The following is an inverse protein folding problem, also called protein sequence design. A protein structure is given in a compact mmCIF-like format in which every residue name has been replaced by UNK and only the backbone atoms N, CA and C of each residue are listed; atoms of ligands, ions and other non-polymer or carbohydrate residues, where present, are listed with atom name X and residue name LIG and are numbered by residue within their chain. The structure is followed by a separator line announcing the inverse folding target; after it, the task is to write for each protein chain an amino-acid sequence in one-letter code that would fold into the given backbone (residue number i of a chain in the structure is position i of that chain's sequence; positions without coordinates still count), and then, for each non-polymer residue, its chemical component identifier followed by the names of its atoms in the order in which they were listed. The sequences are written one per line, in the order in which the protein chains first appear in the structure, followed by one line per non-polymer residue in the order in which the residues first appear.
data_IF_389356532624
#
_entry.id   IF_389356532624
#
_cell.length_a   1.000
_cell.length_b   1.000
_cell.length_c   1.000
_cell.angle_alpha   90.00
_cell.angle_beta   90.00
_cell.angle_gamma   90.00
#
_symmetry.space_group_name_H-M   'P 1'
#
loop_
_entity.id
_entity.type
_entity.pdbx_description
1 polymer ?
#
# COMPACT_ATOMS: atom_id res chain seq x y z
N UNK A 1 21.06 35.45 -27.62
CA UNK A 1 20.73 33.81 -27.86
C UNK A 1 20.55 33.59 -26.33
N UNK A 2 20.06 33.43 -25.78
CA UNK A 2 19.76 32.72 -24.22
C UNK A 2 18.85 32.57 -23.62
N UNK A 3 17.51 31.65 -23.94
CA UNK A 3 16.12 31.67 -23.63
C UNK A 3 16.03 30.03 -24.80
N UNK A 4 17.12 28.89 -24.05
CA UNK A 4 16.60 28.04 -24.82
C UNK A 4 17.81 27.07 -23.78
N UNK A 5 17.45 26.81 -22.72
CA UNK A 5 17.84 25.58 -21.59
C UNK A 5 17.27 25.43 -20.54
N UNK A 6 15.68 25.61 -20.50
CA UNK A 6 15.47 25.48 -19.02
C UNK A 6 13.63 24.77 -19.65
N UNK A 7 13.92 24.20 -20.82
CA UNK A 7 12.06 23.44 -20.73
C UNK A 7 12.75 21.45 -21.09
N UNK A 8 14.11 21.30 -21.04
CA UNK A 8 14.65 19.69 -20.70
C UNK A 8 14.76 19.12 -19.56
N UNK A 9 14.46 20.08 -18.76
CA UNK A 9 14.42 18.66 -17.32
C UNK A 9 13.03 18.50 -16.89
N UNK A 10 11.76 18.70 -17.40
CA UNK A 10 10.56 17.91 -16.52
C UNK A 10 10.40 16.57 -18.05
N UNK A 11 11.09 16.40 -18.65
CA UNK A 11 10.84 14.72 -19.09
C UNK A 11 11.33 13.37 -18.15
N UNK A 12 11.36 14.37 -17.45
CA UNK A 12 11.87 12.99 -15.77
C UNK A 12 10.41 12.14 -16.00
N UNK A 13 10.08 10.77 -16.32
CA UNK A 13 9.67 9.77 -15.57
C UNK A 13 8.05 10.20 -16.18
N UNK A 14 7.64 10.28 -17.06
CA UNK A 14 5.83 9.67 -17.18
C UNK A 14 6.07 8.25 -16.98
N UNK A 15 6.24 7.52 -15.68
CA UNK A 15 6.03 6.39 -15.40
C UNK A 15 4.82 6.01 -15.00
N UNK A 16 4.20 5.09 -15.83
CA UNK A 16 2.53 5.04 -15.71
C UNK A 16 2.31 4.69 -14.54
N UNK A 17 1.58 5.61 -13.68
CA UNK A 17 1.81 5.47 -12.03
C UNK A 17 0.71 3.71 -11.42
N UNK A 18 1.68 2.61 -11.25
CA UNK A 18 0.68 1.84 -11.08
C UNK A 18 -0.45 2.09 -9.94
N UNK A 19 -0.16 2.62 -9.34
CA UNK A 19 -0.93 3.10 -8.15
C UNK A 19 -1.69 4.43 -8.38
N UNK A 20 -2.96 4.11 -7.44
CA UNK A 20 -3.76 5.51 -7.46
C UNK A 20 -4.07 5.53 -5.58
N UNK A 21 -3.50 6.44 -4.90
CA UNK A 21 -4.15 7.04 -3.39
C UNK A 21 -4.82 7.86 -3.67
N UNK A 22 -6.61 7.27 -3.06
CA UNK A 22 -7.14 8.37 -3.38
C UNK A 22 -7.62 8.69 -1.57
N UNK A 23 -8.36 9.60 -1.34
CA UNK A 23 -8.16 10.16 -0.48
C UNK A 23 -9.84 11.42 -0.01
N UNK A 24 -10.20 10.50 1.04
CA UNK A 24 -11.86 10.93 1.19
C UNK A 24 -12.05 11.65 2.99
N UNK A 25 -12.97 12.53 2.95
CA UNK A 25 -13.00 12.63 4.30
C UNK A 25 -15.05 12.47 4.49
N UNK A 26 -15.43 11.69 5.13
CA UNK A 26 -16.97 11.32 5.32
C UNK A 26 -17.27 12.42 6.27
N UNK A 27 -17.60 13.63 6.11
CA UNK A 27 -18.40 14.99 7.17
C UNK A 27 -19.45 14.14 7.72
N UNK A 28 -19.27 13.51 9.11
CA UNK A 28 -20.55 13.38 10.02
C UNK A 28 -20.58 14.83 10.63
N UNK A 29 -21.68 15.26 11.08
CA UNK A 29 -21.88 16.88 11.33
C UNK A 29 -21.29 16.82 12.72
N UNK A 30 -21.14 15.75 13.76
CA UNK A 30 -20.59 15.84 15.07
C UNK A 30 -19.18 15.37 15.62
N UNK A 31 -18.51 14.86 14.72
CA UNK A 31 -16.82 14.37 15.20
C UNK A 31 -15.86 13.95 14.16
N UNK A 32 -16.12 15.52 13.62
CA UNK A 32 -13.83 15.72 12.96
C UNK A 32 -13.88 14.89 11.77
N UNK A 33 -15.21 14.10 10.97
CA UNK A 33 -15.11 13.11 9.57
C UNK A 33 -13.87 11.79 9.68
N UNK A 34 -14.70 10.97 9.54
CA UNK A 34 -13.35 10.15 8.89
C UNK A 34 -12.50 9.67 7.99
N UNK A 35 -10.91 10.29 8.24
CA UNK A 35 -10.54 10.06 7.31
C UNK A 35 -10.26 8.48 6.61
N UNK A 36 -10.51 8.61 5.11
CA UNK A 36 -9.71 7.33 4.22
C UNK A 36 -9.18 7.72 3.53
N UNK A 37 -8.13 6.68 3.20
CA UNK A 37 -7.06 6.27 2.29
C UNK A 37 -7.58 4.92 1.52
N UNK A 38 -7.18 4.88 0.38
CA UNK A 38 -7.58 3.84 -0.34
C UNK A 38 -6.10 3.93 -1.33
N UNK A 39 -5.53 2.61 -1.66
CA UNK A 39 -4.50 2.61 -2.24
C UNK A 39 -4.87 1.32 -3.00
N UNK A 40 -5.13 1.69 -4.56
CA UNK A 40 -5.50 0.62 -5.46
C UNK A 40 -4.57 0.62 -6.54
N UNK A 41 -4.38 -0.35 -7.50
CA UNK A 41 -3.56 -0.82 -8.88
C UNK A 41 -4.28 -0.06 -9.53
N UNK A 42 -3.55 0.87 -10.68
CA UNK A 42 -4.55 1.34 -12.28
C UNK A 42 -4.04 0.24 -13.04
N UNK A 43 -4.86 0.95 -14.49
CA UNK A 43 -4.27 0.43 -15.51
C UNK A 43 -3.91 -1.21 -15.62
N UNK A 44 -2.37 -1.54 -16.44
CA UNK A 44 -2.04 -3.19 -16.51
C UNK A 44 -1.59 -3.33 -15.39
N UNK A 45 -1.17 -2.72 -14.51
CA UNK A 45 -0.83 -2.71 -12.92
C UNK A 45 -1.69 -3.69 -12.26
N UNK A 46 -3.35 -3.32 -12.53
CA UNK A 46 -4.54 -4.55 -11.72
C UNK A 46 -3.67 -5.72 -11.99
N UNK A 47 -3.65 -6.16 -12.88
CA UNK A 47 -3.72 -7.67 -13.38
C UNK A 47 -2.53 -8.31 -12.01
N UNK A 48 -1.24 -7.50 -12.47
CA UNK A 48 -0.67 -7.67 -11.68
C UNK A 48 -0.62 -7.85 -9.91
N UNK A 49 -1.04 -6.92 -9.47
CA UNK A 49 -1.58 -6.84 -7.86
C UNK A 49 -2.89 -8.08 -7.79
N UNK A 50 -3.40 -8.30 -8.73
CA UNK A 50 -4.85 -9.21 -8.20
C UNK A 50 -4.12 -10.56 -8.19
N UNK A 51 -3.25 -11.27 -9.24
CA UNK A 51 -2.77 -12.07 -9.04
C UNK A 51 -1.60 -12.23 -7.62
N UNK A 52 -0.73 -11.22 -7.02
CA UNK A 52 0.02 -11.25 -5.90
C UNK A 52 -0.94 -10.87 -4.81
N UNK A 53 -1.76 -10.53 -4.73
CA UNK A 53 -2.73 -10.50 -3.79
C UNK A 53 -3.39 -11.76 -2.96
N UNK A 54 -3.79 -12.85 -4.35
CA UNK A 54 -4.52 -13.37 -4.11
C UNK A 54 -3.18 -14.70 -3.39
N UNK A 55 -1.71 -14.73 -3.84
CA UNK A 55 -0.66 -15.19 -3.13
C UNK A 55 -0.88 -15.01 -1.89
N UNK A 56 -0.59 -13.70 -1.62
CA UNK A 56 -0.51 -13.02 -0.20
C UNK A 56 -1.40 -13.29 0.53
N UNK A 57 -2.99 -13.94 -0.26
CA UNK A 57 -3.90 -14.22 0.72
C UNK A 57 -3.89 -15.55 1.33
N UNK A 58 -3.83 -16.53 0.14
CA UNK A 58 -3.12 -17.94 0.36
C UNK A 58 -1.84 -18.45 1.59
N UNK A 59 -0.95 -17.43 1.62
CA UNK A 59 0.08 -17.57 2.59
C UNK A 59 -0.36 -17.01 3.70
N UNK A 60 -1.04 -15.79 3.91
CA UNK A 60 -2.23 -15.97 5.24
C UNK A 60 -2.50 -16.32 5.63
N UNK A 61 -3.50 -16.72 5.25
CA UNK A 61 -4.55 -18.10 5.04
C UNK A 61 -3.91 -19.61 5.89
N UNK A 62 -2.28 -19.78 5.46
CA UNK A 62 -1.80 -21.05 5.39
C UNK A 62 -0.80 -20.69 6.86
N UNK A 63 -1.28 -19.21 7.68
CA UNK A 63 -0.21 -18.69 8.54
C UNK A 63 1.15 -18.36 8.33
N UNK A 64 1.51 -18.36 7.24
CA UNK A 64 2.70 -17.55 7.01
C UNK A 64 2.59 -16.13 6.91
N UNK A 65 3.70 -15.09 6.57
CA UNK A 65 4.20 -14.02 6.99
C UNK A 65 3.72 -13.50 5.49
N UNK A 66 3.15 -11.98 5.24
CA UNK A 66 3.53 -11.25 4.07
C UNK A 66 4.57 -10.08 4.18
N UNK A 67 5.58 -9.82 3.26
CA UNK A 67 6.46 -8.86 3.80
C UNK A 67 6.01 -7.87 2.42
N UNK A 68 5.78 -6.86 3.28
CA UNK A 68 5.23 -5.44 2.13
C UNK A 68 6.25 -4.22 2.15
N UNK A 69 7.82 -4.21 1.98
CA UNK A 69 8.79 -3.24 2.16
C UNK A 69 8.91 -3.24 3.72
N UNK A 70 8.55 -1.22 4.06
CA UNK A 70 8.59 -1.65 5.74
C UNK A 70 7.82 -2.45 6.66
N UNK A 71 6.68 -3.02 5.77
CA UNK A 71 5.79 -3.39 6.42
C UNK A 71 5.29 -5.08 6.71
N UNK A 72 4.96 -5.63 7.80
CA UNK A 72 4.39 -6.89 7.60
C UNK A 72 3.35 -7.06 7.91
N UNK A 73 2.84 -7.99 7.66
CA UNK A 73 1.53 -8.68 7.66
C UNK A 73 1.49 -10.11 7.96
N UNK A 74 0.67 -10.60 8.96
CA UNK A 74 0.92 -12.00 9.92
C UNK A 74 -0.51 -12.38 10.16
N UNK A 75 -1.11 -13.53 10.73
CA UNK A 75 -1.67 -13.85 12.24
C UNK A 75 -1.16 -14.17 13.21
N UNK A 76 -2.12 -13.92 14.06
CA UNK A 76 -1.91 -13.95 15.96
C UNK A 76 -2.48 -13.75 16.43
N UNK A 77 -2.98 -15.51 16.93
CA UNK A 77 -4.73 -15.63 17.42
C UNK A 77 -5.84 -14.66 17.30
N UNK A 78 -5.21 -15.50 15.66
CA UNK A 78 -7.01 -15.35 14.90
C UNK A 78 -7.15 -13.86 14.77
N UNK A 79 -6.44 -12.95 14.54
CA UNK A 79 -5.86 -11.46 14.32
C UNK A 79 -4.89 -11.54 13.37
N UNK A 80 -5.04 -10.56 12.48
CA UNK A 80 -4.47 -9.86 11.43
C UNK A 80 -3.64 -8.73 12.33
N UNK A 81 -1.70 -8.56 11.96
CA UNK A 81 -1.26 -8.02 12.73
C UNK A 81 -0.51 -7.75 11.45
N UNK A 82 -0.33 -5.88 11.77
CA UNK A 82 0.43 -5.12 10.79
C UNK A 82 1.68 -4.75 11.68
N UNK A 83 2.62 -4.71 11.45
CA UNK A 83 3.61 -4.24 12.04
C UNK A 83 5.14 -3.69 10.95
N UNK A 84 5.90 -2.79 11.57
CA UNK A 84 7.02 -2.64 10.67
C UNK A 84 7.82 -3.68 10.58
N UNK A 85 8.71 -3.73 9.62
CA UNK A 85 9.65 -4.89 8.68
C UNK A 85 10.89 -4.20 8.75
N UNK A 86 10.83 -3.84 7.54
CA UNK A 86 12.43 -3.27 7.17
C UNK A 86 12.21 -1.99 7.37
N UNK A 87 13.46 -0.83 7.96
CA UNK A 87 13.72 0.76 7.98
C UNK A 87 13.75 1.01 6.61
N UNK A 88 14.10 0.52 5.19
CA UNK A 88 13.90 1.24 4.31
C UNK A 88 13.24 -0.14 3.17
N UNK A 89 12.77 0.42 2.52
CA UNK A 89 12.45 -0.88 1.64
C UNK A 89 13.18 -1.05 0.46
N UNK A 90 13.90 -2.44 0.03
CA UNK A 90 14.37 -2.69 -1.05
C UNK A 90 13.54 -4.33 -1.40
N UNK A 91 14.05 -4.74 -2.81
CA UNK A 91 13.27 -6.10 -3.43
C UNK A 91 13.22 -7.05 -2.06
N UNK A 92 14.00 -7.36 -1.69
CA UNK A 92 14.52 -8.35 -0.60
C UNK A 92 13.67 -8.59 0.74
N UNK A 93 12.75 -6.84 0.86
CA UNK A 93 11.80 -6.23 2.00
C UNK A 93 10.54 -7.14 1.77
N UNK A 94 10.29 -7.75 0.37
CA UNK A 94 9.07 -8.09 -0.04
C UNK A 94 8.78 -9.56 0.28
N UNK A 95 7.77 -10.12 0.45
CA UNK A 95 7.77 -11.18 -0.22
C UNK A 95 7.32 -11.62 -1.14
N UNK A 96 8.01 -12.38 -2.28
CA UNK A 96 7.93 -12.41 -3.53
C UNK A 96 7.02 -13.84 -4.07
N UNK A 97 5.71 -13.65 -3.86
CA UNK A 97 5.00 -14.77 -4.66
C UNK A 97 5.23 -14.58 -5.91
N UNK A 98 5.03 -15.89 -6.35
CA UNK A 98 5.94 -16.74 -7.53
C UNK A 98 5.37 -16.23 -8.67
N UNK A 99 4.65 -14.53 -8.95
CA UNK A 99 3.92 -14.37 -10.15
C UNK A 99 5.20 -14.28 -11.12
N UNK A 100 4.43 -15.11 -12.57
CA UNK A 100 5.47 -15.04 -13.28
C UNK A 100 5.08 -13.00 -13.92
N UNK A 101 5.99 -12.15 -14.18
CA UNK A 101 6.23 -10.67 -14.69
C UNK A 101 7.04 -10.24 -15.26
N UNK A 102 7.04 -9.36 -16.01
CA UNK A 102 8.24 -8.77 -16.92
C UNK A 102 9.56 -8.39 -15.67
N UNK A 103 10.95 -8.98 -16.28
CA UNK A 103 11.96 -8.53 -15.47
C UNK A 103 12.23 -7.48 -15.61
N UNK A 104 12.41 -6.28 -14.01
CA UNK A 104 12.50 -4.89 -13.91
C UNK A 104 11.40 -4.14 -13.93
N UNK A 105 9.87 -4.98 -13.79
CA UNK A 105 8.56 -4.02 -13.80
C UNK A 105 7.98 -4.28 -12.44
N UNK A 106 8.75 -5.08 -11.81
CA UNK A 106 8.39 -6.03 -10.31
C UNK A 106 8.80 -5.18 -9.20
N UNK A 107 9.64 -4.61 -9.13
CA UNK A 107 10.69 -4.16 -8.10
C UNK A 107 10.00 -2.75 -8.61
N UNK A 108 10.23 -2.25 -9.41
CA UNK A 108 9.10 -0.22 -9.19
C UNK A 108 8.10 -0.25 -8.60
N UNK A 109 7.20 -1.55 -9.18
CA UNK A 109 6.00 -1.89 -8.71
C UNK A 109 5.69 -1.60 -7.10
N UNK A 110 6.75 -2.68 -6.75
CA UNK A 110 6.36 -2.80 -5.23
C UNK A 110 7.39 -1.60 -4.22
N UNK A 111 7.89 -1.08 -4.96
CA UNK A 111 8.85 0.30 -4.58
C UNK A 111 7.58 1.42 -4.24
N UNK A 112 6.68 1.52 -5.37
CA UNK A 112 5.89 2.01 -5.68
C UNK A 112 4.61 2.42 -4.84
N UNK A 113 4.62 0.78 -4.29
CA UNK A 113 3.47 0.58 -3.10
C UNK A 113 3.74 0.83 -1.88
N UNK A 114 4.97 0.39 -1.51
CA UNK A 114 5.29 0.66 -0.28
C UNK A 114 5.76 2.81 -0.04
N UNK A 115 6.38 3.31 -0.74
CA UNK A 115 6.11 4.75 -0.78
C UNK A 115 4.77 5.00 -0.43
N UNK A 116 4.09 5.24 -1.42
CA UNK A 116 2.32 4.95 -1.22
C UNK A 116 1.55 4.77 0.28
N UNK A 117 2.05 3.79 0.41
CA UNK A 117 1.88 2.94 1.98
C UNK A 117 2.39 3.95 2.75
N UNK A 118 3.49 4.31 3.25
CA UNK A 118 4.25 5.14 3.98
C UNK A 118 3.71 6.28 3.72
N UNK A 119 3.32 7.46 2.52
CA UNK A 119 2.81 8.33 2.34
C UNK A 119 1.38 8.46 3.30
N UNK A 120 0.41 7.61 2.90
CA UNK A 120 -0.83 7.34 3.44
C UNK A 120 -0.86 7.05 5.15
N UNK A 121 -0.02 6.19 5.61
CA UNK A 121 0.29 6.11 7.08
C UNK A 121 0.46 7.59 7.43
N UNK A 122 1.41 7.95 7.08
CA UNK A 122 2.04 9.18 7.95
C UNK A 122 0.99 10.28 7.60
N UNK A 123 0.10 10.54 6.35
CA UNK A 123 -0.88 11.32 6.63
C UNK A 123 -2.39 11.03 7.83
N UNK A 124 -2.21 9.75 7.42
CA UNK A 124 -3.50 9.27 8.57
C UNK A 124 -3.20 9.50 10.03
N UNK A 125 -1.72 9.15 10.29
CA UNK A 125 -1.22 9.50 11.64
C UNK A 125 -1.71 10.89 12.03
N UNK A 126 -1.89 11.52 11.58
CA UNK A 126 -1.88 13.27 12.03
C UNK A 126 -2.92 13.10 11.85
N UNK A 127 -4.49 12.37 11.90
CA UNK A 127 -5.48 12.62 11.95
C UNK A 127 -6.45 11.91 13.47
N UNK A 128 -7.38 12.60 13.80
CA UNK A 128 -7.79 11.77 15.32
C UNK A 128 -8.55 10.25 15.05
N UNK A 129 -9.13 9.90 14.10
CA UNK A 129 -9.28 9.12 13.60
C UNK A 129 -9.00 8.35 11.64
N UNK A 130 -8.66 7.53 10.83
CA UNK A 130 -8.49 7.16 9.57
C UNK A 130 -8.60 5.36 9.73
N UNK A 131 -8.75 5.43 8.12
CA UNK A 131 -8.79 4.16 7.76
C UNK A 131 -8.15 3.97 6.62
N UNK A 132 -6.72 3.48 6.36
CA UNK A 132 -5.81 3.16 5.16
C UNK A 132 -6.38 1.48 4.98
N UNK A 133 -6.91 1.87 3.30
CA UNK A 133 -7.16 0.04 2.53
C UNK A 133 -6.09 0.17 1.33
N UNK A 134 -5.32 -1.32 1.80
CA UNK A 134 -4.58 -1.78 0.49
C UNK A 134 -5.99 -2.49 0.08
N UNK A 135 -6.05 -2.39 -1.58
CA UNK A 135 -7.27 -3.52 -1.95
C UNK A 135 -6.94 -4.96 -2.05
N UNK A 136 -7.94 -5.48 -1.52
CA UNK A 136 -7.72 -6.80 -1.95
C UNK A 136 -6.86 -7.28 -0.71
N UNK A 137 -6.13 -6.82 0.25
CA UNK A 137 -5.42 -7.60 0.83
C UNK A 137 -5.44 -6.91 2.95
N UNK A 138 -5.78 -5.95 3.08
CA UNK A 138 -5.53 -5.73 4.82
C UNK A 138 -6.82 -3.63 4.59
N UNK A 139 -6.99 -3.80 5.66
CA UNK A 139 -7.75 -2.41 5.69
C UNK A 139 -7.15 -2.16 7.31
N UNK A 140 -6.66 -0.79 7.45
CA UNK A 140 -5.73 -0.48 8.57
C UNK A 140 -6.72 0.44 9.21
N UNK A 141 -7.46 0.19 10.52
CA UNK A 141 -7.86 1.30 11.27
C UNK A 141 -7.03 1.69 12.43
N UNK A 142 -6.77 3.36 12.25
CA UNK A 142 -5.89 4.13 13.13
C UNK A 142 -6.40 5.38 13.88
N UNK A 143 -6.38 5.42 15.00
CA UNK A 143 -6.64 6.57 16.24
C UNK A 143 -5.56 6.37 16.78
N UNK A 144 -5.61 7.89 17.40
CA UNK A 144 -4.52 8.79 17.97
C UNK A 144 -3.27 8.32 17.17
N UNK A 145 -3.38 8.28 16.00
CA UNK A 145 -1.79 8.01 15.27
C UNK A 145 -1.02 6.83 15.66
N UNK A 146 -1.87 5.94 16.06
CA UNK A 146 -1.55 4.19 16.23
C UNK A 146 -2.64 3.27 15.41
N UNK A 147 -1.79 2.41 14.34
CA UNK A 147 -2.74 1.40 13.78
C UNK A 147 -3.31 0.68 15.31
N UNK A 148 -4.84 0.72 15.48
CA UNK A 148 -5.16 0.40 16.31
C UNK A 148 -5.95 -1.41 16.09
N UNK A 149 -6.14 -1.59 15.05
CA UNK A 149 -6.62 -2.93 14.45
C UNK A 149 -5.99 -2.97 12.83
N UNK A 150 -6.29 -4.20 11.92
CA UNK A 150 -5.65 -4.72 10.58
C UNK A 150 -6.79 -5.26 10.65
N UNK A 151 -7.77 -5.55 9.37
CA UNK A 151 -8.44 -6.06 8.51
C UNK A 151 -8.41 -6.59 7.82
N UNK A 152 -8.54 -7.98 7.37
CA UNK A 152 -9.00 -8.83 5.56
C UNK A 152 -9.59 -7.67 5.11
N UNK A 153 -9.23 -7.11 3.87
CA UNK A 153 -9.80 -6.20 2.83
C UNK A 153 -10.28 -7.22 1.59
N UNK A 154 -11.49 -7.20 1.45
CA UNK A 154 -12.39 -7.79 0.16
C UNK A 154 -11.76 -9.63 -0.12
N UNK A 155 -11.55 -10.22 1.36
CA UNK A 155 -11.31 -11.80 1.25
C UNK A 155 -11.62 -11.75 2.66
N UNK A 156 -11.89 -13.34 3.19
CA UNK A 156 -12.12 -14.19 3.97
C UNK A 156 -10.97 -14.93 4.50
N UNK A 157 -10.33 -14.52 5.96
CA UNK A 157 -8.92 -14.85 6.54
C UNK A 157 -9.57 -16.61 6.76
#
# INVERSE_FOLDING_TARGET
MRVLFLLLLFLGAAWAQSWRLTQSQTSTLREGGAWRYTLSPVGEARALWEALALQYQALLRAGHRVDLGRWRLYFLGGRLRFEPHCPKASLPCFTLAGVAYEPGRLEPFLVELDALMERALSEARKKPRATLTLSRLVRLELEGGAVREAKPSGWKP
#
